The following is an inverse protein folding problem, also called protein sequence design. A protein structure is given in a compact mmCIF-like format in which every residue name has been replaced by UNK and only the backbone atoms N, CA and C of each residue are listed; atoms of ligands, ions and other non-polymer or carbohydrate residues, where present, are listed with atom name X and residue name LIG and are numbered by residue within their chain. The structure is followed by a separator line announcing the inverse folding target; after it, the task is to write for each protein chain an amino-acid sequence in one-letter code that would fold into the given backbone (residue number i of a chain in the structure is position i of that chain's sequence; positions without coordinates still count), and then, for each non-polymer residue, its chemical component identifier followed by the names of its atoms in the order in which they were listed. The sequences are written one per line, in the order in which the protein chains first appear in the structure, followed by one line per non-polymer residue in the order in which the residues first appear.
data_IF_459349274384
#
_entry.id   IF_459349274384
#
_cell.length_a   1.000
_cell.length_b   1.000
_cell.length_c   1.000
_cell.angle_alpha   90.00
_cell.angle_beta   90.00
_cell.angle_gamma   90.00
#
_symmetry.space_group_name_H-M   'P 1'
#
loop_
_entity.id
_entity.type
_entity.pdbx_description
1 polymer ?
#
# COMPACT_ATOMS: atom_id res chain seq x y z
N UNK A 1 -60.25 31.86 -10.52
CA UNK A 1 -60.63 30.35 -9.52
C UNK A 1 -59.90 29.86 -9.79
N UNK A 2 -58.43 29.68 -9.04
CA UNK A 2 -57.93 28.92 -7.77
C UNK A 2 -57.23 28.10 -8.11
N UNK A 3 -56.00 27.49 -7.62
CA UNK A 3 -54.90 27.06 -7.61
C UNK A 3 -55.21 25.91 -7.12
N UNK A 4 -53.85 24.06 -7.18
CA UNK A 4 -53.57 23.38 -6.36
C UNK A 4 -52.73 22.55 -7.38
N UNK A 5 -51.06 23.27 -6.85
CA UNK A 5 -50.23 22.35 -7.28
C UNK A 5 -50.61 20.83 -6.26
N UNK A 6 -50.35 19.72 -7.18
CA UNK A 6 -50.22 18.64 -5.70
C UNK A 6 -48.35 18.26 -5.95
N UNK A 7 -47.55 18.05 -5.22
CA UNK A 7 -45.94 17.66 -5.58
C UNK A 7 -46.36 16.31 -4.66
N UNK A 8 -46.34 15.32 -4.76
CA UNK A 8 -45.62 13.50 -4.65
C UNK A 8 -46.05 12.78 -5.42
N UNK A 9 -44.93 12.25 -5.42
CA UNK A 9 -43.79 11.75 -4.70
C UNK A 9 -42.28 11.57 -5.57
N UNK A 10 -41.73 11.93 -5.52
CA UNK A 10 -40.21 11.18 -5.48
C UNK A 10 -39.47 11.24 -3.91
N UNK A 11 -40.00 9.65 -4.10
CA UNK A 11 -39.14 8.79 -2.70
C UNK A 11 -38.47 8.01 -3.27
N UNK A 12 -36.61 8.06 -3.14
CA UNK A 12 -35.77 7.82 -3.07
C UNK A 12 -35.69 6.38 -2.93
N UNK A 13 -35.38 5.29 -4.06
CA UNK A 13 -35.09 4.12 -4.43
C UNK A 13 -32.91 4.49 -4.17
N UNK A 14 -32.83 4.45 -2.39
CA UNK A 14 -31.52 4.93 -2.28
C UNK A 14 -31.23 3.12 -2.78
N UNK A 15 -29.84 2.85 -3.54
CA UNK A 15 -29.18 1.88 -3.63
C UNK A 15 -28.79 1.33 -1.94
N UNK A 16 -29.20 0.20 -1.86
CA UNK A 16 -28.55 -0.58 -0.55
C UNK A 16 -26.87 -1.12 -1.13
N UNK A 17 -25.96 -0.25 -1.09
CA UNK A 17 -25.06 -0.80 -0.80
C UNK A 17 -25.15 -1.13 0.07
N UNK A 18 -24.21 -2.71 0.31
CA UNK A 18 -23.38 -3.54 1.18
C UNK A 18 -22.80 -2.50 1.51
N UNK A 19 -22.69 -1.61 3.25
CA UNK A 19 -21.51 -0.44 3.72
C UNK A 19 -20.03 -1.69 3.24
N UNK A 20 -18.82 -1.62 2.87
CA UNK A 20 -18.11 -2.32 3.62
C UNK A 20 -17.87 -2.53 4.74
N UNK A 21 -17.63 -3.66 5.10
CA UNK A 21 -17.25 -4.19 6.33
C UNK A 21 -16.18 -2.82 7.23
N UNK A 22 -16.77 -2.53 7.82
CA UNK A 22 -15.94 -1.40 9.00
C UNK A 22 -14.78 -2.70 9.49
N UNK A 23 -13.85 -2.63 8.59
CA UNK A 23 -12.49 -3.08 9.38
C UNK A 23 -11.76 -1.93 9.99
N UNK A 24 -12.63 -2.19 11.85
CA UNK A 24 -11.99 -1.28 12.47
C UNK A 24 -10.28 -1.80 11.90
N UNK A 25 -10.45 -0.63 11.51
CA UNK A 25 -8.33 -0.94 11.52
C UNK A 25 -8.28 -0.35 12.90
N UNK A 26 -7.94 -1.61 13.48
CA UNK A 26 -7.13 -0.97 15.05
C UNK A 26 -5.62 -0.39 14.57
N UNK A 27 -5.68 0.59 13.89
CA UNK A 27 -5.34 1.69 14.57
C UNK A 27 -5.04 1.69 15.87
N UNK A 28 -3.49 0.98 16.36
CA UNK A 28 -2.70 1.70 17.82
C UNK A 28 -3.17 2.86 17.25
N UNK A 29 -4.08 3.99 17.45
CA UNK A 29 -4.24 5.37 17.76
C UNK A 29 -4.03 5.24 19.15
N UNK A 30 -2.28 5.22 19.38
CA UNK A 30 -1.67 6.35 20.33
C UNK A 30 -2.92 7.31 20.93
N UNK A 31 -3.70 6.71 21.73
CA UNK A 31 -4.51 8.01 22.69
C UNK A 31 -3.75 8.74 22.92
N UNK A 32 -3.87 10.01 22.14
CA UNK A 32 -3.32 11.29 22.64
C UNK A 32 -4.43 11.88 23.69
N UNK A 33 -4.56 11.00 24.91
CA UNK A 33 -5.17 11.73 25.90
C UNK A 33 -5.52 13.14 25.77
N UNK A 34 -7.01 13.69 25.27
CA UNK A 34 -7.80 14.50 25.28
C UNK A 34 -7.15 15.51 26.09
N UNK A 35 -6.67 15.55 27.23
CA UNK A 35 -6.51 16.37 28.25
C UNK A 35 -5.07 16.88 27.72
N UNK A 36 -4.35 16.34 27.29
CA UNK A 36 -3.35 17.42 26.01
C UNK A 36 -3.69 18.35 25.21
N UNK A 37 -4.69 19.64 25.50
CA UNK A 37 -4.92 20.29 24.78
C UNK A 37 -3.62 20.81 24.21
N UNK A 38 -3.50 21.34 23.15
CA UNK A 38 -2.34 22.70 22.53
C UNK A 38 -2.63 24.11 23.20
N UNK A 39 -2.39 23.42 24.35
CA UNK A 39 -2.58 25.27 25.29
C UNK A 39 -1.60 25.54 26.06
N UNK A 40 -0.14 24.68 25.67
CA UNK A 40 0.69 25.35 26.81
C UNK A 40 2.31 25.19 26.09
N UNK A 41 2.31 25.38 24.70
CA UNK A 41 4.03 25.05 23.97
C UNK A 41 5.11 26.64 24.61
N UNK A 42 4.79 26.99 25.42
CA UNK A 42 5.23 28.28 26.10
C UNK A 42 5.78 27.70 27.19
N UNK A 43 5.13 26.81 27.91
CA UNK A 43 5.55 26.43 29.19
C UNK A 43 6.13 24.94 29.36
N UNK A 44 6.70 24.20 28.27
CA UNK A 44 7.26 23.51 28.48
C UNK A 44 8.45 23.56 29.22
N UNK A 45 8.62 23.08 30.48
CA UNK A 45 10.13 23.29 30.61
C UNK A 45 11.45 23.00 29.82
N UNK A 46 11.74 23.76 29.44
CA UNK A 46 12.99 23.86 28.48
C UNK A 46 13.59 22.51 29.34
N UNK A 47 13.51 21.44 28.74
CA UNK A 47 14.60 20.43 29.44
C UNK A 47 15.97 20.98 29.85
N UNK A 48 16.51 21.77 31.73
CA UNK A 48 17.54 22.79 31.67
C UNK A 48 18.42 21.75 31.17
N UNK A 49 19.22 22.62 30.94
CA UNK A 49 20.21 21.81 29.73
C UNK A 49 20.68 20.14 30.82
N UNK A 50 20.67 19.30 30.18
CA UNK A 50 21.11 18.58 31.05
C UNK A 50 22.11 18.47 32.07
N UNK A 51 21.68 18.81 33.23
CA UNK A 51 22.34 18.64 34.20
C UNK A 51 23.83 17.97 34.59
N UNK A 52 25.35 18.07 34.88
CA UNK A 52 26.16 17.38 34.74
C UNK A 52 25.90 15.96 35.92
N UNK A 53 25.17 15.70 36.25
CA UNK A 53 24.66 14.76 36.85
C UNK A 53 23.42 14.01 36.23
N UNK A 54 22.62 14.26 35.68
CA UNK A 54 21.60 13.89 34.32
C UNK A 54 23.13 12.97 33.27
N UNK A 55 24.05 13.66 32.91
CA UNK A 55 24.76 13.17 31.54
C UNK A 55 25.48 12.20 32.70
N UNK A 56 25.89 12.08 33.78
CA UNK A 56 26.84 10.92 34.74
C UNK A 56 25.93 10.06 34.76
N UNK A 57 24.84 9.68 35.43
CA UNK A 57 24.05 8.73 35.02
C UNK A 57 23.88 8.13 34.00
N UNK A 58 23.90 8.71 33.05
CA UNK A 58 23.84 8.12 31.45
C UNK A 58 24.98 7.22 31.50
N UNK A 59 26.15 8.04 31.44
CA UNK A 59 27.47 7.80 31.63
C UNK A 59 27.90 6.49 32.30
N UNK A 60 27.33 6.65 33.67
CA UNK A 60 27.62 5.34 34.44
C UNK A 60 26.87 4.27 34.06
N UNK A 61 25.35 4.30 33.47
CA UNK A 61 24.87 3.12 32.80
C UNK A 61 25.63 2.74 31.48
N UNK A 62 26.21 3.40 30.90
CA UNK A 62 26.98 3.35 29.65
C UNK A 62 28.05 2.35 29.98
N UNK A 63 28.91 2.61 31.21
CA UNK A 63 29.72 2.33 31.57
C UNK A 63 29.75 0.86 32.51
N UNK A 64 28.87 0.72 33.21
CA UNK A 64 28.30 -0.44 33.83
C UNK A 64 27.86 -1.57 32.64
N UNK A 65 27.59 -1.28 31.96
CA UNK A 65 26.91 -2.06 31.14
C UNK A 65 28.88 -2.64 30.18
N UNK A 66 29.06 -3.85 30.72
CA UNK A 66 30.90 -4.09 30.45
C UNK A 66 31.05 -4.81 29.02
N UNK A 67 29.80 -4.70 28.08
CA UNK A 67 30.11 -5.37 27.34
C UNK A 67 30.27 -4.49 26.22
N UNK A 68 31.62 -4.91 25.45
CA UNK A 68 31.96 -4.16 24.16
C UNK A 68 30.59 -3.69 23.19
N UNK A 69 31.40 -2.58 22.25
CA UNK A 69 30.44 -2.07 21.51
C UNK A 69 30.02 -3.47 20.33
N UNK A 70 30.88 -4.08 19.77
CA UNK A 70 31.28 -5.03 19.53
C UNK A 70 30.36 -6.51 19.59
N UNK A 71 30.47 -6.94 20.80
CA UNK A 71 29.80 -7.83 21.39
C UNK A 71 28.20 -7.57 22.07
N UNK A 72 28.01 -6.39 22.15
CA UNK A 72 26.31 -5.73 21.75
C UNK A 72 25.69 -5.78 20.42
N UNK A 73 27.28 -5.74 19.60
CA UNK A 73 26.39 -5.69 18.50
C UNK A 73 25.96 -7.33 17.69
N UNK A 74 27.03 -7.84 18.10
CA UNK A 74 27.10 -9.51 17.61
C UNK A 74 26.02 -10.35 18.36
N UNK A 75 25.33 -9.67 19.97
CA UNK A 75 24.63 -10.22 20.12
C UNK A 75 23.48 -10.30 19.86
N UNK A 76 23.16 -8.70 18.74
CA UNK A 76 21.86 -8.26 18.26
C UNK A 76 21.43 -8.79 16.91
N UNK A 77 23.11 -9.32 15.44
CA UNK A 77 23.09 -10.18 14.79
C UNK A 77 22.09 -10.92 14.16
N UNK A 78 21.93 -12.33 15.29
CA UNK A 78 21.32 -13.00 14.54
C UNK A 78 19.68 -12.72 14.71
N UNK A 79 19.23 -11.26 15.48
CA UNK A 79 17.70 -11.12 15.39
C UNK A 79 17.67 -10.21 14.49
N UNK A 80 18.43 -9.35 13.68
CA UNK A 80 18.51 -8.12 12.72
C UNK A 80 18.09 -9.30 11.27
N UNK A 81 18.58 -10.29 11.46
CA UNK A 81 18.29 -10.90 10.02
C UNK A 81 17.64 -11.59 9.92
N UNK A 82 16.75 -12.01 11.27
CA UNK A 82 15.27 -12.69 11.34
C UNK A 82 14.83 -12.12 11.02
N UNK A 83 14.41 -10.36 10.97
CA UNK A 83 13.54 -9.20 11.24
C UNK A 83 12.80 -9.55 9.58
N UNK A 84 11.42 -9.75 10.10
CA UNK A 84 11.07 -9.13 8.41
C UNK A 84 11.23 -7.85 7.77
N UNK A 85 11.87 -7.85 6.55
CA UNK A 85 12.17 -6.66 5.62
C UNK A 85 11.07 -5.53 6.14
N UNK A 86 11.93 -4.05 6.66
CA UNK A 86 10.48 -3.32 6.57
C UNK A 86 10.01 -3.36 5.41
N UNK A 87 8.83 -2.39 5.60
CA UNK A 87 7.67 -2.70 4.63
C UNK A 87 7.95 -1.16 3.64
N UNK A 88 8.82 -1.40 2.89
CA UNK A 88 9.36 -0.32 1.65
C UNK A 88 8.64 -0.81 0.38
N UNK A 89 8.93 -0.09 -0.39
CA UNK A 89 8.44 0.69 -1.99
C UNK A 89 8.94 -0.82 -2.01
N UNK A 90 9.53 -1.61 -1.64
CA UNK A 90 10.27 -2.92 -2.92
C UNK A 90 9.47 -4.31 -2.33
N UNK A 91 8.07 -4.13 -1.32
CA UNK A 91 7.86 -5.30 -0.71
C UNK A 91 7.05 -5.78 -1.97
N UNK A 92 6.33 -6.81 -2.34
CA UNK A 92 5.95 -7.41 -3.33
C UNK A 92 7.10 -7.43 -5.07
N UNK A 93 8.12 -7.04 -5.14
CA UNK A 93 8.90 -6.77 -6.08
C UNK A 93 10.04 -7.62 -5.84
N UNK A 94 10.88 -7.97 -5.30
CA UNK A 94 11.57 -9.04 -4.84
C UNK A 94 11.38 -10.78 -5.06
N UNK A 95 12.17 -10.97 -5.34
CA UNK A 95 12.57 -12.45 -5.77
C UNK A 95 13.64 -12.90 -4.94
N UNK A 96 13.89 -14.05 -4.20
CA UNK A 96 14.83 -14.62 -3.47
C UNK A 96 15.57 -15.98 -4.19
N UNK A 97 16.82 -15.97 -3.97
CA UNK A 97 17.29 -16.70 -4.59
C UNK A 97 17.72 -17.90 -3.34
N UNK A 98 17.18 -18.97 -3.72
CA UNK A 98 17.29 -20.39 -3.05
C UNK A 98 18.69 -21.01 -3.60
N UNK A 99 18.96 -21.99 -2.96
CA UNK A 99 19.93 -23.39 -3.30
C UNK A 99 19.33 -23.68 -4.41
N UNK A 100 18.11 -24.24 -4.05
CA UNK A 100 17.15 -24.95 -5.42
C UNK A 100 16.27 -23.99 -6.78
N UNK A 101 16.58 -22.99 -6.58
CA UNK A 101 16.35 -21.58 -7.42
C UNK A 101 17.02 -21.24 -8.28
N UNK A 102 17.48 -21.92 -9.47
CA UNK A 102 18.72 -20.85 -9.94
C UNK A 102 18.56 -19.21 -10.06
N UNK A 103 19.50 -18.16 -10.28
CA UNK A 103 19.33 -17.41 -10.74
C UNK A 103 18.07 -16.74 -11.75
N UNK A 104 18.21 -17.49 -12.68
CA UNK A 104 17.57 -17.37 -14.06
C UNK A 104 16.08 -17.61 -13.61
N UNK A 105 15.68 -18.77 -13.24
CA UNK A 105 14.50 -18.51 -12.53
C UNK A 105 13.96 -17.81 -11.73
N UNK A 106 14.73 -17.35 -10.79
CA UNK A 106 14.95 -16.29 -9.64
C UNK A 106 14.43 -14.79 -10.44
N UNK A 107 14.81 -14.83 -11.50
CA UNK A 107 15.00 -13.47 -12.19
C UNK A 107 13.91 -13.58 -13.43
N UNK A 108 13.27 -14.43 -13.72
CA UNK A 108 11.85 -14.88 -14.51
C UNK A 108 10.89 -14.41 -13.63
N UNK A 109 10.72 -15.36 -12.68
CA UNK A 109 9.69 -14.99 -11.50
C UNK A 109 9.71 -13.16 -11.40
N UNK A 110 10.88 -12.60 -10.70
CA UNK A 110 10.69 -11.48 -10.78
C UNK A 110 10.37 -10.33 -12.23
N UNK A 111 10.73 -10.53 -13.19
CA UNK A 111 10.19 -10.05 -14.34
C UNK A 111 8.80 -10.35 -14.79
N UNK A 112 8.10 -11.68 -14.60
CA UNK A 112 6.48 -11.41 -14.56
C UNK A 112 5.88 -10.66 -13.16
N UNK A 113 6.51 -10.98 -12.22
CA UNK A 113 5.99 -10.25 -10.83
C UNK A 113 5.63 -8.53 -11.26
N UNK A 114 6.87 -7.94 -11.96
CA UNK A 114 7.09 -6.88 -12.39
C UNK A 114 5.84 -6.45 -13.50
N UNK A 115 5.87 -7.35 -14.31
CA UNK A 115 4.96 -7.28 -15.50
C UNK A 115 3.05 -7.19 -15.18
N UNK A 116 2.98 -8.17 -13.95
CA UNK A 116 2.14 -8.39 -13.88
C UNK A 116 1.37 -7.14 -12.52
N UNK A 117 2.03 -6.31 -12.32
CA UNK A 117 2.16 -5.04 -11.60
C UNK A 117 2.29 -4.11 -12.10
N UNK A 118 2.08 -4.26 -13.71
CA UNK A 118 2.16 -3.38 -14.72
C UNK A 118 3.20 -2.12 -14.82
N UNK A 119 4.48 -2.03 -14.14
CA UNK A 119 5.27 -1.40 -13.67
C UNK A 119 5.99 -0.11 -14.50
N UNK A 120 6.49 -0.80 -15.60
CA UNK A 120 7.00 -0.57 -16.61
C UNK A 120 6.18 0.04 -17.58
N UNK A 121 4.68 0.20 -17.73
CA UNK A 121 3.60 1.01 -18.33
C UNK A 121 3.62 2.33 -17.16
N UNK A 122 3.46 2.09 -16.18
CA UNK A 122 3.41 3.08 -15.09
C UNK A 122 4.40 4.33 -15.43
N UNK A 123 5.55 3.51 -15.18
CA UNK A 123 6.85 4.16 -15.36
C UNK A 123 7.00 5.28 -16.32
N UNK A 124 6.72 4.52 -17.76
CA UNK A 124 6.21 5.18 -19.19
C UNK A 124 5.30 6.39 -18.99
N UNK A 125 4.34 6.22 -18.13
CA UNK A 125 3.33 7.01 -18.17
C UNK A 125 3.16 7.77 -17.58
N UNK A 126 4.08 7.91 -16.31
CA UNK A 126 4.68 9.06 -15.39
C UNK A 126 5.51 9.85 -15.96
N UNK A 127 6.51 9.21 -16.87
CA UNK A 127 7.96 10.45 -17.60
C UNK A 127 6.95 11.20 -18.29
N UNK A 128 5.70 11.63 -18.24
CA UNK A 128 5.83 13.19 -18.51
C UNK A 128 4.08 13.11 -17.88
N UNK A 129 3.66 14.70 -18.03
CA UNK A 129 2.49 15.13 -17.43
C UNK A 129 1.54 14.46 -18.56
N UNK A 130 0.10 13.41 -18.00
CA UNK A 130 -0.67 13.54 -18.57
C UNK A 130 -2.04 14.17 -18.34
N UNK A 131 -2.13 15.17 -19.34
CA UNK A 131 -3.52 16.30 -18.97
C UNK A 131 -4.72 15.07 -18.94
N UNK A 132 -5.16 15.75 -16.88
CA UNK A 132 -6.84 14.58 -16.75
C UNK A 132 -7.71 14.30 -18.30
N UNK A 133 -8.15 15.05 -19.11
CA UNK A 133 -8.70 15.17 -20.48
C UNK A 133 -8.48 14.02 -21.15
N UNK A 134 -6.90 14.03 -21.39
CA UNK A 134 -6.33 12.52 -21.85
C UNK A 134 -6.48 11.17 -21.55
N UNK A 135 -6.28 11.55 -20.26
CA UNK A 135 -6.15 9.87 -19.60
C UNK A 135 -7.28 9.51 -19.47
N UNK A 136 -8.77 10.45 -18.98
CA UNK A 136 -9.86 9.75 -19.52
C UNK A 136 -10.29 9.65 -20.82
N UNK A 137 -10.12 10.05 -22.06
CA UNK A 137 -9.96 9.00 -23.07
C UNK A 137 -9.41 8.05 -23.45
N UNK A 138 -7.98 7.84 -22.74
CA UNK A 138 -7.28 6.97 -22.62
C UNK A 138 -7.87 5.70 -22.25
N UNK A 139 -7.93 5.66 -20.90
CA UNK A 139 -8.83 4.43 -20.07
C UNK A 139 -10.21 4.61 -20.59
N UNK A 140 -11.19 5.11 -21.38
CA UNK A 140 -12.17 4.70 -21.61
C UNK A 140 -11.55 4.01 -23.22
N UNK A 141 -11.21 4.30 -24.10
CA UNK A 141 -10.79 3.81 -25.10
C UNK A 141 -9.95 2.06 -24.96
N UNK A 142 -8.87 2.42 -23.74
CA UNK A 142 -8.49 0.86 -23.59
C UNK A 142 -9.64 0.16 -22.76
N UNK A 143 -10.72 0.77 -21.91
CA UNK A 143 -11.41 -0.59 -21.17
C UNK A 143 -12.12 -1.20 -22.50
N UNK A 144 -12.46 -0.30 -23.30
CA UNK A 144 -13.70 -0.67 -24.50
C UNK A 144 -12.51 -1.69 -24.91
N UNK A 145 -11.48 -1.29 -25.55
CA UNK A 145 -10.94 -2.45 -26.06
C UNK A 145 -10.55 -3.34 -25.32
N UNK A 146 -10.26 -3.61 -23.82
CA UNK A 146 -10.08 -4.80 -22.99
C UNK A 146 -11.45 -6.29 -23.15
N UNK A 147 -13.02 -5.33 -23.04
CA UNK A 147 -13.82 -5.71 -23.35
C UNK A 147 -14.30 -6.35 -24.63
N UNK A 148 -14.28 -5.69 -26.05
CA UNK A 148 -14.25 -5.92 -27.16
C UNK A 148 -13.15 -7.18 -27.47
N UNK A 149 -11.94 -7.23 -26.80
CA UNK A 149 -11.31 -8.39 -27.00
C UNK A 149 -11.77 -9.70 -26.54
N UNK A 150 -12.03 -9.43 -24.96
CA UNK A 150 -12.88 -10.47 -24.22
C UNK A 150 -13.79 -11.28 -24.63
N UNK A 151 -15.09 -9.99 -25.46
CA UNK A 151 -16.38 -10.45 -26.17
C UNK A 151 -15.72 -10.79 -27.27
N UNK A 152 -14.98 -10.78 -28.06
CA UNK A 152 -14.48 -11.65 -29.71
C UNK A 152 -13.60 -13.04 -29.25
N UNK A 153 -12.65 -13.04 -27.87
CA UNK A 153 -12.46 -14.12 -27.74
C UNK A 153 -13.64 -15.36 -27.13
N UNK A 154 -14.50 -14.76 -26.77
CA UNK A 154 -15.48 -15.23 -26.20
C UNK A 154 -16.38 -16.26 -27.40
N UNK A 155 -16.65 -15.55 -28.79
CA UNK A 155 -17.14 -15.71 -30.16
C UNK A 155 -16.56 -16.35 -30.53
N UNK A 156 -15.28 -16.33 -30.79
CA UNK A 156 -14.10 -17.32 -31.26
C UNK A 156 -14.38 -18.75 -30.89
N UNK A 157 -14.29 -18.92 -29.18
CA UNK A 157 -14.31 -20.06 -28.55
C UNK A 157 -15.45 -20.96 -29.25
N UNK A 158 -17.01 -20.24 -29.09
CA UNK A 158 -17.59 -20.75 -29.26
C UNK A 158 -17.84 -21.29 -30.89
N UNK A 159 -17.22 -20.91 -31.60
CA UNK A 159 -17.53 -21.05 -32.99
C UNK A 159 -15.89 -22.43 -33.42
N UNK A 160 -15.22 -22.26 -32.64
CA UNK A 160 -14.23 -23.37 -32.48
C UNK A 160 -14.76 -25.03 -31.84
N UNK A 161 -15.62 -24.73 -31.32
CA UNK A 161 -16.71 -25.82 -30.50
C UNK A 161 -17.58 -26.29 -30.96
N UNK A 162 -18.22 -25.34 -31.99
CA UNK A 162 -19.16 -25.79 -32.59
C UNK A 162 -18.74 -26.65 -33.86
N UNK A 163 -17.31 -26.23 -34.45
CA UNK A 163 -16.60 -26.86 -35.31
C UNK A 163 -16.13 -27.88 -35.29
N UNK A 164 -15.81 -27.99 -33.74
CA UNK A 164 -15.12 -28.95 -33.07
C UNK A 164 -16.21 -30.13 -32.85
N UNK A 165 -17.43 -29.77 -33.01
CA UNK A 165 -18.72 -30.86 -33.32
C UNK A 165 -18.87 -31.57 -34.56
N UNK A 166 -18.27 -30.99 -35.62
CA UNK A 166 -19.05 -31.84 -36.83
C UNK A 166 -19.55 -31.21 -37.90
N UNK A 167 -20.52 -29.97 -36.85
CA UNK A 167 -21.18 -28.43 -38.13
C UNK A 167 -20.33 -28.03 -39.22
#
# INVERSE_FOLDING_TARGET
MLAALSRSSQATLRRLHPSPPRVLAAVRAYAIDPRFSLLNLRNIPNPAAPTDEGWRAVRDAVNTNARSPEEIWASREPTVNNLNRPNGPFIGRSAYINPQTSLGQAYTKLRNTIRSNNLFREVKLQARHEKKGYKRRRLESERWRRRFAHEVRMKIQIVKEIRARGA
#
